data_IF_526211967609
#
_entry.id   IF_526211967609
#
_cell.length_a   1.000
_cell.length_b   1.000
_cell.length_c   1.000
_cell.angle_alpha   90.00
_cell.angle_beta   90.00
_cell.angle_gamma   90.00
#
_symmetry.space_group_name_H-M   'P 1'
#
loop_
_entity.id
_entity.type
_entity.pdbx_description
1 polymer ?
#
# COMPACT_ATOMS: atom_id res chain seq x y z
N UNK A 1 -26.67 -12.39 10.02
CA UNK A 1 -25.52 -12.84 11.44
C UNK A 1 -24.14 -13.18 10.26
N UNK A 2 -23.41 -12.38 10.64
CA UNK A 2 -21.72 -13.05 9.58
C UNK A 2 -21.40 -13.92 11.31
N UNK A 3 -20.91 -14.97 11.20
CA UNK A 3 -20.00 -15.42 11.73
C UNK A 3 -18.70 -15.43 11.78
N UNK A 4 -18.02 -15.10 12.79
CA UNK A 4 -16.65 -14.26 12.97
C UNK A 4 -15.85 -15.52 12.09
N UNK A 5 -14.85 -14.93 11.47
CA UNK A 5 -13.76 -15.63 10.54
C UNK A 5 -13.14 -16.67 11.66
N UNK A 6 -12.81 -16.76 12.60
CA UNK A 6 -12.23 -17.49 13.83
C UNK A 6 -13.30 -18.91 14.34
N UNK A 7 -14.64 -18.94 13.88
CA UNK A 7 -15.37 -19.92 13.61
C UNK A 7 -15.60 -21.33 12.60
N UNK A 8 -14.80 -20.29 11.27
CA UNK A 8 -14.93 -21.33 10.33
C UNK A 8 -13.72 -21.95 10.49
N UNK A 9 -12.44 -21.58 10.28
CA UNK A 9 -11.13 -21.89 10.71
C UNK A 9 -10.34 -22.13 11.67
N UNK A 10 -9.87 -23.24 11.94
CA UNK A 10 -8.88 -23.25 13.16
C UNK A 10 -8.22 -22.22 13.12
N UNK A 11 -7.39 -21.94 14.34
CA UNK A 11 -6.59 -20.63 14.71
C UNK A 11 -4.99 -21.83 14.37
N UNK A 12 -3.92 -20.79 14.07
CA UNK A 12 -2.73 -21.55 14.24
C UNK A 12 -2.16 -22.48 15.13
N UNK A 13 -3.08 -22.31 16.29
CA UNK A 13 -2.76 -22.76 17.47
C UNK A 13 -3.34 -24.07 17.53
N UNK A 14 -4.68 -23.89 17.15
CA UNK A 14 -5.69 -25.48 17.10
C UNK A 14 -5.13 -25.87 15.79
N UNK A 15 -4.63 -26.00 14.92
CA UNK A 15 -3.48 -26.62 13.69
C UNK A 15 -2.43 -27.19 14.02
N UNK A 16 -1.57 -26.57 15.03
CA UNK A 16 -0.27 -26.87 15.55
C UNK A 16 -0.70 -27.99 16.56
N UNK A 17 -1.72 -27.62 17.72
CA UNK A 17 -2.24 -28.68 18.76
C UNK A 17 -2.99 -30.36 18.10
N UNK A 18 -3.61 -29.85 17.00
CA UNK A 18 -4.06 -30.83 16.72
C UNK A 18 -3.35 -31.86 15.63
N UNK A 19 -2.02 -31.32 15.10
CA UNK A 19 -1.37 -31.99 14.15
C UNK A 19 0.06 -32.43 15.09
N UNK A 20 0.28 -31.69 16.46
CA UNK A 20 1.09 -32.89 17.58
C UNK A 20 0.64 -34.24 18.05
N UNK A 21 -1.28 -33.64 18.25
CA UNK A 21 -1.97 -35.34 18.60
C UNK A 21 -1.87 -36.33 17.18
N UNK A 22 -1.88 -35.79 15.76
CA UNK A 22 -2.30 -36.74 15.04
C UNK A 22 -0.99 -37.49 14.56
N UNK A 23 0.06 -36.75 14.71
CA UNK A 23 1.55 -37.30 13.98
C UNK A 23 2.56 -36.04 14.67
N UNK A 24 2.97 -36.93 15.78
CA UNK A 24 4.06 -36.37 17.04
C UNK A 24 5.44 -35.80 15.94
N UNK A 25 5.60 -36.54 15.42
CA UNK A 25 6.88 -36.78 14.56
C UNK A 25 6.86 -35.97 13.28
N UNK A 26 5.43 -35.50 12.45
CA UNK A 26 5.72 -35.26 11.57
C UNK A 26 5.81 -33.71 11.27
N UNK A 27 6.01 -33.02 9.68
CA UNK A 27 6.35 -31.39 9.76
C UNK A 27 4.72 -31.29 9.38
N UNK A 28 4.53 -29.81 9.93
CA UNK A 28 3.26 -29.14 9.69
C UNK A 28 3.69 -28.64 8.51
N UNK A 29 3.10 -28.97 7.28
CA UNK A 29 3.08 -27.96 5.84
C UNK A 29 2.01 -27.12 6.00
N UNK A 30 2.17 -26.33 6.04
CA UNK A 30 0.91 -24.93 5.48
C UNK A 30 0.84 -25.00 3.83
N UNK A 31 -0.26 -25.65 3.77
CA UNK A 31 -0.34 -25.59 1.79
C UNK A 31 -0.70 -24.23 1.47
N UNK A 32 0.13 -23.35 1.10
CA UNK A 32 -0.99 -22.17 0.44
C UNK A 32 -0.93 -22.65 -0.96
N UNK A 33 -1.76 -21.73 -1.47
CA UNK A 33 -2.43 -21.82 -2.62
C UNK A 33 -1.90 -20.70 -3.60
N UNK A 34 -0.84 -20.64 -4.08
CA UNK A 34 -0.31 -19.87 -4.94
C UNK A 34 -0.93 -19.64 -6.14
N UNK A 35 -1.87 -18.59 -6.58
CA UNK A 35 -1.84 -18.61 -8.07
C UNK A 35 -1.20 -17.19 -8.58
N UNK A 36 -0.86 -17.28 -10.27
CA UNK A 36 -0.14 -16.37 -10.46
C UNK A 36 -1.44 -15.60 -10.98
N UNK A 37 -1.24 -14.22 -10.94
CA UNK A 37 -2.38 -13.39 -11.17
C UNK A 37 -2.01 -12.94 -12.61
N UNK A 38 -3.13 -12.90 -13.36
CA UNK A 38 -3.72 -12.05 -14.92
C UNK A 38 -2.94 -10.81 -14.89
N UNK A 39 -2.23 -10.19 -15.91
CA UNK A 39 -1.43 -9.05 -15.89
C UNK A 39 -3.04 -8.39 -15.66
N UNK A 40 -2.78 -7.22 -15.49
CA UNK A 40 -3.82 -5.48 -15.58
C UNK A 40 -3.31 -5.01 -17.30
N UNK A 41 -4.90 -4.90 -17.34
CA UNK A 41 -5.09 -5.01 -19.03
C UNK A 41 -5.13 -3.31 -19.33
N UNK A 42 -4.47 -2.91 -19.78
CA UNK A 42 -5.19 -0.93 -20.06
C UNK A 42 -3.58 -0.42 -20.73
N UNK A 43 -3.71 0.86 -20.62
CA UNK A 43 -2.59 1.89 -21.07
C UNK A 43 -2.70 2.74 -19.92
N UNK A 44 -1.57 3.65 -18.91
CA UNK A 44 -1.91 4.02 -18.53
C UNK A 44 -0.87 5.60 -19.38
N UNK A 45 -1.34 6.96 -19.00
CA UNK A 45 -1.11 7.99 -19.59
C UNK A 45 0.78 8.64 -19.04
N UNK A 46 1.66 8.94 -20.10
CA UNK A 46 2.75 8.81 -19.37
C UNK A 46 3.09 10.31 -18.33
N UNK A 47 1.92 10.98 -19.02
CA UNK A 47 1.62 12.25 -18.20
C UNK A 47 0.76 12.33 -16.47
N UNK A 48 0.28 11.13 -16.64
CA UNK A 48 -1.18 10.86 -15.52
C UNK A 48 0.09 10.29 -13.98
N UNK A 49 0.65 9.62 -14.94
CA UNK A 49 2.33 8.67 -13.83
C UNK A 49 2.93 9.60 -13.64
N UNK A 50 3.47 10.50 -14.28
CA UNK A 50 4.32 11.48 -13.58
C UNK A 50 3.88 12.07 -12.85
N UNK A 51 2.58 13.05 -13.07
CA UNK A 51 1.50 13.81 -12.17
C UNK A 51 1.64 13.13 -10.50
N UNK A 52 1.50 11.96 -10.57
CA UNK A 52 1.30 11.00 -9.54
C UNK A 52 2.46 10.93 -8.80
N UNK A 53 3.41 10.53 -9.55
CA UNK A 53 4.41 10.25 -8.97
C UNK A 53 5.18 12.00 -8.45
N UNK A 54 4.88 12.69 -9.12
CA UNK A 54 4.90 14.28 -8.26
C UNK A 54 4.43 14.78 -6.97
N UNK A 55 2.82 14.34 -6.80
CA UNK A 55 2.57 14.27 -5.76
C UNK A 55 2.24 13.43 -4.57
N UNK A 56 3.24 12.49 -5.00
CA UNK A 56 3.52 11.92 -3.95
C UNK A 56 4.78 12.14 -3.67
N UNK A 57 5.97 12.43 -4.16
CA UNK A 57 6.79 12.70 -3.81
C UNK A 57 6.80 14.12 -2.89
N UNK A 58 5.33 14.91 -3.30
CA UNK A 58 5.46 16.14 -2.13
C UNK A 58 4.80 15.64 -0.84
N UNK A 59 3.73 14.69 -1.11
CA UNK A 59 3.79 13.88 0.47
C UNK A 59 4.81 13.56 1.06
N UNK A 60 5.68 13.13 0.53
CA UNK A 60 7.05 12.26 0.83
C UNK A 60 7.70 13.74 1.84
N UNK A 61 8.09 14.38 1.27
CA UNK A 61 8.82 15.39 1.62
C UNK A 61 7.88 16.07 3.18
N UNK A 62 6.35 16.16 2.29
CA UNK A 62 5.40 17.29 3.78
C UNK A 62 5.66 16.46 4.89
N UNK A 63 5.70 14.83 4.84
CA UNK A 63 5.47 13.59 6.22
C UNK A 63 7.31 14.43 7.01
N UNK A 64 8.17 13.80 5.96
CA UNK A 64 9.46 14.25 6.35
C UNK A 64 9.98 15.47 7.37
N UNK A 65 9.35 16.78 6.66
CA UNK A 65 9.47 18.07 7.65
C UNK A 65 8.62 17.89 8.74
N UNK A 66 7.53 17.32 8.82
CA UNK A 66 6.18 17.13 9.71
C UNK A 66 6.91 16.23 11.31
N UNK A 67 7.89 14.99 10.54
CA UNK A 67 8.17 14.28 11.60
C UNK A 67 9.41 14.38 12.11
N UNK A 68 10.29 14.69 10.62
CA UNK A 68 12.00 14.15 10.91
C UNK A 68 12.64 15.57 11.35
N UNK A 69 12.24 16.54 11.30
CA UNK A 69 12.67 17.84 10.85
C UNK A 69 13.88 18.07 9.89
N UNK A 70 13.83 17.13 8.95
CA UNK A 70 14.56 16.65 7.88
C UNK A 70 14.22 17.96 6.44
N UNK A 71 14.60 18.98 5.82
CA UNK A 71 14.60 19.24 4.89
C UNK A 71 15.37 18.87 3.59
N UNK A 72 14.22 17.43 3.03
CA UNK A 72 14.63 16.71 1.60
C UNK A 72 13.96 18.21 0.53
N UNK A 73 14.91 18.30 -0.32
CA UNK A 73 14.43 19.64 -1.13
C UNK A 73 13.02 18.75 -2.15
N UNK A 74 12.36 19.04 -2.66
CA UNK A 74 11.04 18.46 -3.38
C UNK A 74 12.11 18.07 -4.74
N UNK A 75 13.23 18.73 -5.23
CA UNK A 75 13.45 18.67 -6.61
C UNK A 75 14.51 17.09 -6.32
N UNK A 76 14.95 17.01 -5.20
CA UNK A 76 15.81 16.18 -4.96
C UNK A 76 14.57 14.83 -4.75
N UNK A 77 13.61 14.81 -4.39
CA UNK A 77 12.76 13.42 -4.41
C UNK A 77 12.60 13.26 -5.91
N UNK A 78 11.86 14.30 -6.18
CA UNK A 78 11.14 13.96 -8.02
C UNK A 78 12.49 13.29 -8.53
N UNK A 79 13.84 13.38 -8.58
CA UNK A 79 15.11 13.05 -9.04
C UNK A 79 15.08 11.66 -8.93
N UNK A 80 15.13 11.38 -7.48
CA UNK A 80 14.77 10.23 -7.36
C UNK A 80 13.64 8.93 -7.68
N UNK A 81 12.14 9.53 -7.44
CA UNK A 81 11.22 9.20 -8.32
C UNK A 81 11.40 8.57 -9.72
N UNK A 82 11.91 9.93 -10.17
CA UNK A 82 11.80 9.65 -11.74
C UNK A 82 13.05 9.04 -12.38
N UNK A 83 13.56 8.78 -11.51
CA UNK A 83 14.99 7.66 -12.02
C UNK A 83 14.47 6.20 -11.93
N UNK A 84 13.63 5.99 -10.84
CA UNK A 84 13.45 4.92 -10.33
C UNK A 84 12.16 4.14 -11.05
N UNK A 85 11.52 5.36 -11.05
CA UNK A 85 10.14 5.00 -12.05
C UNK A 85 9.21 5.05 -13.29
N UNK A 86 10.61 6.30 -14.04
CA UNK A 86 10.35 6.51 -15.50
C UNK A 86 11.22 5.72 -16.13
N UNK A 87 10.42 5.19 -17.30
CA UNK A 87 9.50 5.42 -17.84
C UNK A 87 8.68 4.26 -17.39
N UNK A 88 6.89 4.61 -17.36
CA UNK A 88 5.92 3.62 -16.78
C UNK A 88 6.33 2.12 -17.28
N UNK A 89 6.30 1.13 -16.21
CA UNK A 89 6.28 -0.16 -16.32
C UNK A 89 5.20 -1.09 -15.08
N UNK A 90 5.13 -2.08 -15.40
CA UNK A 90 4.08 -2.58 -14.62
C UNK A 90 4.42 -3.36 -13.28
N UNK A 91 6.13 -3.30 -13.21
CA UNK A 91 6.76 -3.49 -12.20
C UNK A 91 6.81 -2.18 -11.30
N UNK A 92 7.17 -1.34 -11.96
CA UNK A 92 6.89 -0.09 -10.94
C UNK A 92 5.91 0.83 -10.38
N UNK A 93 4.18 0.27 -11.26
CA UNK A 93 3.41 0.48 -10.21
C UNK A 93 3.14 -0.57 -9.44
N UNK A 94 3.00 -1.86 -9.23
CA UNK A 94 3.20 -2.85 -8.52
C UNK A 94 4.09 -2.28 -7.07
N UNK A 95 5.73 -1.77 -7.30
CA UNK A 95 6.55 -0.97 -6.38
C UNK A 95 5.70 -0.13 -6.11
N UNK A 96 5.36 0.83 -6.54
CA UNK A 96 4.44 2.16 -5.88
C UNK A 96 3.53 1.76 -5.54
N UNK A 97 2.58 0.53 -5.79
CA UNK A 97 1.03 0.19 -5.48
C UNK A 97 1.79 -0.34 -3.39
N UNK A 98 2.43 -0.89 -3.12
CA UNK A 98 2.78 -1.60 -2.47
C UNK A 98 3.42 -0.32 -1.25
N UNK A 99 4.16 0.52 -1.91
CA UNK A 99 4.34 1.80 -0.69
C UNK A 99 3.61 2.39 -0.36
N UNK A 100 2.73 2.57 -1.63
CA UNK A 100 1.37 3.95 -1.07
C UNK A 100 0.45 2.83 -0.74
N UNK A 101 -0.21 2.20 -0.75
CA UNK A 101 -1.07 1.29 0.23
C UNK A 101 -0.92 0.33 1.19
N UNK A 102 -1.14 0.88 1.86
CA UNK A 102 -0.70 0.53 3.75
C UNK A 102 -2.31 -0.31 4.24
N UNK A 103 -3.05 -0.21 3.82
CA UNK A 103 -4.82 -0.64 4.36
C UNK A 103 -4.51 -2.04 3.53
N UNK A 104 -5.04 -3.06 4.11
CA UNK A 104 -5.29 -4.43 4.02
C UNK A 104 -6.69 -4.69 2.91
N UNK A 105 -7.10 -3.99 3.12
CA UNK A 105 -8.54 -3.71 1.90
C UNK A 105 -8.11 -2.74 0.64
N UNK A 106 -7.41 -2.09 0.43
CA UNK A 106 -6.94 -1.36 -0.33
C UNK A 106 -6.10 -2.20 -1.07
N UNK A 107 -5.08 -3.24 -0.56
CA UNK A 107 -4.16 -4.18 -1.23
C UNK A 107 -4.74 -5.34 -1.88
N UNK A 108 -5.67 -5.78 -0.89
CA UNK A 108 -6.94 -6.72 -1.89
C UNK A 108 -7.95 -6.54 -2.91
N UNK A 109 -8.27 -4.98 -3.09
CA UNK A 109 -8.98 -4.20 -4.02
C UNK A 109 -7.83 -4.34 -5.31
N UNK A 110 -6.95 -3.63 -4.57
CA UNK A 110 -5.48 -3.59 -6.33
C UNK A 110 -5.06 -5.19 -6.82
N UNK A 111 -5.45 -6.26 -5.71
CA UNK A 111 -4.83 -7.42 -5.86
C UNK A 111 -6.38 -7.96 -6.97
N UNK A 112 -7.54 -7.82 -6.82
CA UNK A 112 -8.73 -7.81 -7.03
C UNK A 112 -8.88 -6.81 -8.89
N UNK A 113 -7.99 -5.96 -9.07
CA UNK A 113 -8.46 -5.04 -10.33
C UNK A 113 -7.80 -5.79 -11.36
N UNK A 114 -8.95 -5.36 -12.54
CA UNK A 114 -8.59 -6.20 -13.92
C UNK A 114 -8.04 -4.97 -15.02
N UNK A 115 -8.39 -4.09 -14.47
CA UNK A 115 -7.40 -2.53 -15.47
C UNK A 115 -6.94 -1.44 -14.48
N UNK A 116 -6.09 -1.07 -15.65
CA UNK A 116 -5.18 0.34 -14.38
C UNK A 116 -5.97 0.75 -14.27
N UNK A 117 -6.70 1.70 -15.23
CA UNK A 117 -7.86 2.69 -14.00
C UNK A 117 -8.01 2.37 -13.24
N UNK A 118 -8.95 1.01 -12.93
CA UNK A 118 -9.43 0.81 -11.27
C UNK A 118 -7.99 0.83 -10.39
N UNK A 119 -6.76 -0.07 -10.51
CA UNK A 119 -5.83 0.16 -9.82
C UNK A 119 -5.26 1.69 -9.72
N UNK A 120 -5.00 2.40 -10.25
CA UNK A 120 -4.70 3.87 -10.31
C UNK A 120 -5.37 4.87 -9.96
N UNK A 121 -6.87 4.14 -9.94
CA UNK A 121 -7.75 5.24 -9.19
C UNK A 121 -7.55 5.07 -7.71
N UNK A 122 -7.62 3.82 -7.22
CA UNK A 122 -7.33 3.14 -5.77
C UNK A 122 -5.85 3.88 -5.57
N UNK A 123 -4.86 3.92 -5.99
CA UNK A 123 -3.94 4.53 -5.79
C UNK A 123 -3.79 5.90 -5.51
N UNK A 124 -4.55 7.00 -6.17
CA UNK A 124 -4.88 8.39 -6.11
C UNK A 124 -5.85 8.15 -5.07
N UNK A 125 -6.71 7.58 -4.44
CA UNK A 125 -7.53 7.69 -3.60
C UNK A 125 -6.95 7.35 -2.25
N UNK A 126 -5.93 6.51 -1.96
CA UNK A 126 -5.03 6.18 -0.99
C UNK A 126 -4.21 7.58 -0.72
N UNK A 127 -3.47 8.17 -1.51
CA UNK A 127 -2.87 9.24 -1.75
C UNK A 127 -3.62 10.57 -1.05
N UNK A 128 -4.43 10.64 -1.82
CA UNK A 128 -5.54 11.90 -1.00
C UNK A 128 -5.98 11.57 0.16
N UNK A 129 -6.10 10.31 0.31
CA UNK A 129 -6.89 10.14 2.00
C UNK A 129 -5.65 10.90 2.72
N UNK A 130 -4.38 10.26 2.50
CA UNK A 130 -3.08 10.43 3.31
C UNK A 130 -2.66 11.56 3.36
N UNK A 131 -3.05 12.25 2.41
CA UNK A 131 -3.03 14.27 2.27
C UNK A 131 -3.31 14.65 3.34
N UNK A 132 -5.00 14.25 3.11
CA UNK A 132 -6.21 14.75 3.82
C UNK A 132 -5.87 14.86 5.65
N UNK A 133 -5.30 13.36 6.22
CA UNK A 133 -4.94 13.00 7.48
C UNK A 133 -4.16 13.86 7.54
N UNK A 134 -2.81 13.85 6.72
CA UNK A 134 -1.19 15.39 6.99
C UNK A 134 -1.63 16.21 7.47
N UNK A 135 -2.77 17.07 6.59
CA UNK A 135 -3.19 18.30 6.64
C UNK A 135 -4.43 18.43 7.99
N UNK A 136 -4.77 17.23 8.54
CA UNK A 136 -5.59 17.50 9.57
C UNK A 136 -4.70 17.70 10.94
N UNK A 137 -3.36 16.66 10.70
CA UNK A 137 -2.73 17.31 11.67
C UNK A 137 -1.92 18.21 12.35
N UNK A 138 -1.47 19.12 11.06
CA UNK A 138 -1.00 20.13 10.92
C UNK A 138 -1.81 21.11 11.56
N UNK A 139 -3.39 21.14 10.89
CA UNK A 139 -3.76 22.13 11.61
C UNK A 139 -4.27 21.84 13.23
N UNK A 140 -3.98 20.59 13.73
CA UNK A 140 -4.19 20.41 15.05
C UNK A 140 -3.15 21.07 15.94
N UNK A 141 -1.79 21.01 15.50
CA UNK A 141 -0.41 21.12 15.89
C UNK A 141 -0.55 22.96 15.89
N UNK A 142 -1.07 23.48 15.20
CA UNK A 142 -0.98 24.85 15.09
C UNK A 142 -1.96 25.58 16.16
N UNK A 143 -2.93 24.58 16.48
CA UNK A 143 -4.07 25.42 16.88
C UNK A 143 -3.48 25.14 18.51
N UNK A 144 -2.37 24.13 19.04
CA UNK A 144 -2.42 24.06 20.01
C UNK A 144 -0.94 25.31 20.48
N UNK A 145 -0.18 25.48 19.96
CA UNK A 145 1.23 26.27 19.62
C UNK A 145 0.55 28.03 20.12
N UNK A 146 -0.60 28.03 19.37
CA UNK A 146 -1.61 29.32 19.62
C UNK A 146 -2.58 29.62 20.89
N UNK A 147 -2.36 28.52 21.67
CA UNK A 147 -3.14 28.32 23.02
C UNK A 147 -2.51 28.89 23.94
#
# INVERSE_FOLDING_TARGET
>A
PSMPFGDIYPTVDDLVEQYVEEDPEGKLYLRAKVRLMDDVEGELAAEEWASFLHDWANHIVDVNAMFRNENVELEQMLLVLEEEFLPYDTDSLWQVANAVLDKQEDRDAAIGSTSLEELFTLLQQALGEKNAQLNFIRALSDAEDGS
#
